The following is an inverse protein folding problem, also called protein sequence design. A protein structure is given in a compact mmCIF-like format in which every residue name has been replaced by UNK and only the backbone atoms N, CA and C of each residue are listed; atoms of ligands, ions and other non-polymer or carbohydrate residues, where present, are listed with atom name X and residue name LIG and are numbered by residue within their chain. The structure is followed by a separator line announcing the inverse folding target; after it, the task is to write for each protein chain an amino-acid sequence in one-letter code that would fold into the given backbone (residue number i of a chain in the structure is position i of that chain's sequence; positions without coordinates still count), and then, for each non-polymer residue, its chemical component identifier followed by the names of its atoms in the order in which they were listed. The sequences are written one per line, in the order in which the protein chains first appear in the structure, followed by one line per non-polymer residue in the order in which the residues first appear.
data_IF_780601173377
#
_entry.id   IF_780601173377
#
_cell.length_a   1.000
_cell.length_b   1.000
_cell.length_c   1.000
_cell.angle_alpha   90.00
_cell.angle_beta   90.00
_cell.angle_gamma   90.00
#
_symmetry.space_group_name_H-M   'P 1'
#
loop_
_entity.id
_entity.type
_entity.pdbx_description
1 polymer ?
#
# COMPACT_ATOMS: atom_id res chain seq x y z
N UNK A 1 -47.19 -21.63 44.54
CA UNK A 1 -45.85 -22.00 44.81
C UNK A 1 -44.97 -22.82 44.32
N UNK A 2 -43.81 -21.97 43.55
CA UNK A 2 -42.74 -21.57 43.72
C UNK A 2 -41.95 -22.46 44.02
N UNK A 3 -41.04 -23.11 42.52
CA UNK A 3 -40.31 -23.95 42.45
C UNK A 3 -39.25 -23.40 42.74
N UNK A 4 -38.11 -23.25 43.53
CA UNK A 4 -37.24 -22.38 43.69
C UNK A 4 -35.76 -22.45 42.72
N UNK A 5 -35.63 -21.24 42.29
CA UNK A 5 -34.24 -20.63 41.25
C UNK A 5 -32.66 -21.62 42.15
N UNK A 6 -32.23 -21.91 41.69
CA UNK A 6 -30.81 -22.39 41.93
C UNK A 6 -29.95 -22.90 41.11
N UNK A 7 -29.99 -22.29 39.70
CA UNK A 7 -29.56 -22.50 38.90
C UNK A 7 -27.69 -22.66 39.05
N UNK A 8 -26.78 -22.80 39.78
CA UNK A 8 -25.74 -22.01 40.16
C UNK A 8 -25.07 -22.40 38.44
N UNK A 9 -24.85 -21.51 38.07
CA UNK A 9 -24.08 -21.20 37.07
C UNK A 9 -22.71 -20.82 37.49
N UNK A 10 -22.12 -21.80 37.32
CA UNK A 10 -20.68 -21.53 37.91
C UNK A 10 -19.79 -21.44 36.64
N UNK A 11 -20.00 -20.32 36.51
CA UNK A 11 -18.89 -19.20 35.94
C UNK A 11 -17.51 -19.59 35.92
N UNK A 12 -16.92 -21.08 35.15
CA UNK A 12 -15.78 -21.12 35.24
C UNK A 12 -15.38 -20.11 34.56
N UNK A 13 -14.28 -18.80 35.61
CA UNK A 13 -13.37 -18.62 34.97
C UNK A 13 -12.03 -19.28 34.31
N UNK A 14 -12.36 -19.03 32.87
CA UNK A 14 -11.78 -20.12 31.81
C UNK A 14 -10.56 -19.07 32.20
N UNK A 15 -9.48 -19.74 33.02
CA UNK A 15 -7.99 -19.91 33.00
C UNK A 15 -7.16 -19.04 31.70
N UNK A 16 -7.58 -18.03 31.43
CA UNK A 16 -6.50 -16.80 30.16
C UNK A 16 -5.62 -17.58 30.07
N UNK A 17 -5.14 -18.43 28.96
CA UNK A 17 -3.30 -18.77 29.33
C UNK A 17 -2.88 -17.80 29.07
N UNK A 18 -2.06 -17.02 30.19
CA UNK A 18 -1.24 -15.87 30.55
C UNK A 18 -0.80 -15.45 29.38
N UNK A 19 -0.97 -14.65 28.31
CA UNK A 19 -0.91 -14.41 27.27
C UNK A 19 0.67 -13.57 26.95
N UNK A 20 1.77 -14.01 27.97
CA UNK A 20 3.11 -13.75 28.33
C UNK A 20 4.18 -13.57 27.18
N UNK A 21 3.72 -12.82 26.11
CA UNK A 21 5.01 -12.13 25.34
C UNK A 21 5.34 -13.45 24.05
N UNK A 22 4.40 -14.12 23.38
CA UNK A 22 4.06 -14.87 21.82
C UNK A 22 4.69 -14.37 21.05
N UNK A 23 6.12 -14.32 20.75
CA UNK A 23 7.05 -13.56 19.78
C UNK A 23 6.88 -14.57 18.52
N UNK A 24 6.30 -13.60 17.54
CA UNK A 24 6.11 -13.84 15.79
C UNK A 24 7.25 -13.55 14.96
N UNK A 25 7.82 -14.78 15.11
CA UNK A 25 8.97 -15.19 14.33
C UNK A 25 9.81 -14.17 15.14
N UNK A 26 10.94 -13.65 14.36
CA UNK A 26 11.63 -12.78 15.12
C UNK A 26 11.47 -11.47 15.87
N UNK A 27 10.30 -11.15 16.11
CA UNK A 27 9.58 -10.17 16.42
C UNK A 27 9.09 -9.94 18.11
N UNK A 28 9.30 -9.26 19.10
CA UNK A 28 8.83 -9.46 20.24
C UNK A 28 7.50 -9.19 20.52
N UNK A 29 6.80 -8.64 21.26
CA UNK A 29 5.53 -8.27 20.90
C UNK A 29 5.35 -7.07 20.78
N UNK A 30 6.14 -6.12 21.18
CA UNK A 30 6.28 -4.45 21.17
C UNK A 30 6.75 -4.39 19.84
N UNK A 31 8.07 -4.84 19.15
CA UNK A 31 8.29 -4.60 17.71
C UNK A 31 7.55 -4.79 16.92
N UNK A 32 6.42 -6.01 16.89
CA UNK A 32 5.71 -6.49 16.27
C UNK A 32 4.57 -5.20 16.05
N UNK A 33 4.19 -4.53 17.44
CA UNK A 33 2.89 -3.82 17.38
C UNK A 33 3.49 -1.71 16.51
N UNK A 34 4.50 -1.82 17.38
CA UNK A 34 5.38 -0.80 16.80
C UNK A 34 5.50 -0.86 14.71
N UNK A 35 6.02 -1.94 14.29
CA UNK A 35 5.35 -2.29 12.99
C UNK A 35 4.02 -2.12 12.12
N UNK A 36 3.33 -2.68 12.97
CA UNK A 36 2.00 -2.74 12.32
C UNK A 36 1.14 -1.28 12.99
N UNK A 37 1.55 -0.61 13.67
CA UNK A 37 1.25 1.09 13.54
C UNK A 37 1.20 1.64 12.47
N UNK A 38 3.15 1.96 12.52
CA UNK A 38 3.79 2.38 10.88
C UNK A 38 3.04 2.08 9.59
N UNK A 39 2.43 0.47 10.27
CA UNK A 39 1.62 0.19 8.80
C UNK A 39 0.47 1.09 8.88
N UNK A 40 -0.19 0.86 9.33
CA UNK A 40 -1.14 1.60 9.55
C UNK A 40 -1.77 3.37 9.33
N UNK A 41 -0.84 3.73 10.22
CA UNK A 41 -0.20 5.02 9.51
C UNK A 41 0.24 5.13 8.06
N UNK A 42 1.02 4.98 7.55
CA UNK A 42 1.04 4.91 6.37
C UNK A 42 0.01 4.48 5.38
N UNK A 43 -0.61 3.44 6.06
CA UNK A 43 -1.60 2.93 4.87
C UNK A 43 -2.88 4.15 5.21
N UNK A 44 -3.01 5.27 5.88
CA UNK A 44 -4.20 6.17 6.07
C UNK A 44 -3.53 7.37 5.34
N UNK A 45 -2.46 7.69 5.60
CA UNK A 45 -1.64 8.73 4.10
C UNK A 45 -1.17 8.42 3.41
N UNK A 46 -1.70 6.89 2.72
CA UNK A 46 -1.37 6.66 1.06
C UNK A 46 -2.42 7.44 0.19
N UNK A 47 -1.53 8.29 -1.03
CA UNK A 47 -1.36 9.16 -1.76
C UNK A 47 -2.24 8.27 -2.81
N UNK A 48 -3.35 8.14 -3.11
CA UNK A 48 -4.37 7.81 -4.76
C UNK A 48 -4.82 8.46 -5.59
N UNK A 49 -4.04 9.56 -5.77
CA UNK A 49 -3.98 10.51 -6.80
C UNK A 49 -3.02 10.86 -7.28
N UNK A 50 -3.10 10.68 -9.01
CA UNK A 50 -1.83 10.79 -9.82
C UNK A 50 -1.08 12.05 -9.05
N UNK A 51 -0.10 11.77 -8.87
CA UNK A 51 1.02 13.14 -8.28
C UNK A 51 2.08 12.75 -9.37
N UNK A 52 2.65 13.85 -9.73
CA UNK A 52 3.58 13.94 -10.69
C UNK A 52 4.72 14.24 -10.13
N UNK A 53 5.83 13.69 -9.53
CA UNK A 53 6.96 14.00 -9.16
C UNK A 53 7.84 13.93 -10.76
N UNK A 54 8.94 14.86 -10.20
CA UNK A 54 10.01 15.18 -11.68
C UNK A 54 9.49 15.75 -12.42
N UNK A 55 9.33 17.24 -12.70
CA UNK A 55 9.22 17.73 -13.65
C UNK A 55 9.79 17.92 -15.35
N UNK A 56 10.59 17.99 -14.74
CA UNK A 56 11.96 17.42 -15.74
C UNK A 56 11.57 16.18 -16.61
N UNK A 57 11.66 15.56 -15.89
CA UNK A 57 10.84 13.87 -16.43
C UNK A 57 9.76 14.24 -17.07
N UNK A 58 8.79 14.91 -17.05
CA UNK A 58 7.34 14.98 -17.30
C UNK A 58 7.63 15.65 -18.84
N UNK A 59 8.42 17.02 -18.90
CA UNK A 59 8.26 17.21 -19.58
C UNK A 59 9.28 16.53 -20.84
N UNK A 60 10.47 16.45 -20.69
CA UNK A 60 10.83 15.45 -21.54
C UNK A 60 9.98 13.88 -22.22
N UNK A 61 9.03 14.07 -21.42
CA UNK A 61 8.28 12.68 -21.89
C UNK A 61 6.86 13.43 -22.71
N UNK A 62 6.82 14.79 -23.05
CA UNK A 62 5.62 14.97 -23.51
C UNK A 62 6.32 15.74 -24.69
N UNK A 63 7.51 16.04 -24.37
CA UNK A 63 7.99 16.67 -26.46
C UNK A 63 8.82 15.56 -26.97
N UNK A 64 8.72 14.39 -26.40
CA UNK A 64 9.15 13.21 -27.29
C UNK A 64 8.13 12.98 -28.54
N UNK A 65 8.75 12.29 -29.58
CA UNK A 65 7.57 11.86 -30.59
C UNK A 65 7.29 10.42 -30.33
N UNK A 66 5.88 10.33 -30.71
CA UNK A 66 5.41 8.96 -30.35
C UNK A 66 4.59 8.56 -31.52
N UNK A 67 4.53 7.44 -31.85
CA UNK A 67 3.55 6.47 -33.13
C UNK A 67 2.98 5.51 -31.78
N UNK A 68 1.46 5.17 -32.23
CA UNK A 68 0.82 4.89 -31.60
C UNK A 68 0.87 4.19 -29.85
N UNK A 69 1.16 5.42 -29.32
CA UNK A 69 1.79 5.94 -27.91
C UNK A 69 2.95 5.21 -27.43
N UNK A 70 3.79 4.90 -28.58
CA UNK A 70 5.01 4.20 -28.12
C UNK A 70 6.27 5.29 -28.58
N UNK A 71 7.20 5.47 -27.84
CA UNK A 71 8.58 6.55 -27.87
C UNK A 71 9.23 5.81 -29.49
N UNK A 72 9.00 6.69 -30.50
CA UNK A 72 9.99 6.57 -31.22
C UNK A 72 11.44 6.37 -31.00
N UNK A 73 12.45 6.00 -31.86
CA UNK A 73 13.82 6.00 -31.23
C UNK A 73 14.35 6.93 -31.70
N UNK A 74 15.44 7.27 -31.96
CA UNK A 74 16.02 8.58 -31.64
C UNK A 74 16.52 8.75 -33.37
N UNK A 75 17.05 7.70 -34.17
CA UNK A 75 17.26 7.66 -35.73
C UNK A 75 16.09 8.08 -36.53
N UNK A 76 14.73 7.22 -35.91
CA UNK A 76 13.55 7.42 -36.49
C UNK A 76 13.16 8.42 -36.47
N UNK A 77 13.06 9.13 -35.04
CA UNK A 77 12.74 10.25 -35.07
C UNK A 77 12.87 11.70 -35.91
N UNK A 78 14.19 11.61 -36.22
CA UNK A 78 14.75 12.33 -37.01
C UNK A 78 14.55 12.41 -38.45
N UNK A 79 14.48 11.23 -39.37
CA UNK A 79 13.67 11.11 -40.28
C UNK A 79 12.18 11.47 -40.41
N UNK A 80 11.49 11.08 -39.24
CA UNK A 80 9.81 11.23 -38.89
C UNK A 80 9.37 12.51 -39.04
N UNK A 81 10.06 13.09 -37.84
CA UNK A 81 9.23 14.54 -38.08
C UNK A 81 10.16 15.28 -39.32
N UNK A 82 11.14 14.86 -40.33
CA UNK A 82 11.44 15.66 -41.62
C UNK A 82 10.20 15.43 -42.04
N UNK A 83 9.67 13.84 -42.20
CA UNK A 83 8.87 13.82 -43.17
C UNK A 83 7.25 14.02 -43.18
N UNK A 84 7.05 14.71 -41.50
CA UNK A 84 5.78 15.22 -41.21
C UNK A 84 6.21 16.79 -41.02
N UNK A 85 7.03 17.47 -41.05
CA UNK A 85 6.80 18.95 -41.71
C UNK A 85 6.73 19.22 -42.86
N UNK A 86 6.61 18.69 -43.62
CA UNK A 86 6.84 18.81 -45.28
C UNK A 86 4.99 18.17 -46.26
N UNK A 87 4.07 17.87 -45.03
CA UNK A 87 2.65 17.60 -44.92
C UNK A 87 2.06 18.67 -43.84
#
# INVERSE_FOLDING_TARGET
MEISAANESEHREGTSPSTEGKYIGSYSPEARRKRIERFLEKRKHRVWAKKVDYDVRKNFANSRLRVKGRFVKKEDEELLCQLLSYT
#
